data_IF_135215995847
#
_entry.id   IF_135215995847
#
_cell.length_a   1.000
_cell.length_b   1.000
_cell.length_c   1.000
_cell.angle_alpha   90.00
_cell.angle_beta   90.00
_cell.angle_gamma   90.00
#
_symmetry.space_group_name_H-M   'P 1'
#
loop_
_entity.id
_entity.type
_entity.pdbx_description
1 polymer ?
#
# COMPACT_ATOMS: atom_id res chain seq x y z
N UNK A 1 -0.85 -1.27 12.98
CA UNK A 1 -2.30 -1.49 12.17
C UNK A 1 -1.86 -3.05 11.61
N UNK A 2 -2.91 -3.70 12.63
CA UNK A 2 -3.11 -5.24 11.87
C UNK A 2 -3.42 -5.33 10.50
N UNK A 3 -2.83 -5.54 9.28
CA UNK A 3 -2.91 -5.63 7.87
C UNK A 3 -1.75 -7.02 8.28
N UNK A 4 -1.10 -7.21 8.97
CA UNK A 4 -0.63 -8.50 9.35
C UNK A 4 -1.82 -9.83 9.94
N UNK A 5 -2.73 -9.12 10.75
CA UNK A 5 -3.33 -9.90 11.39
C UNK A 5 -5.02 -9.79 10.82
N UNK A 6 -5.67 -11.04 10.73
CA UNK A 6 -6.99 -11.24 10.25
C UNK A 6 -8.55 -10.61 10.96
N UNK A 7 -7.97 -9.64 11.50
CA UNK A 7 -9.35 -9.46 12.24
C UNK A 7 -10.52 -8.92 11.32
N UNK A 8 -11.98 -9.42 11.86
CA UNK A 8 -13.23 -8.97 11.33
C UNK A 8 -13.06 -7.36 11.41
N UNK A 9 -12.23 -6.33 11.20
CA UNK A 9 -12.32 -5.00 11.27
C UNK A 9 -13.73 -4.60 10.81
N UNK A 10 -14.56 -5.35 9.48
CA UNK A 10 -15.72 -4.36 9.76
C UNK A 10 -17.56 -4.61 10.47
N UNK A 11 -16.71 -6.17 11.88
CA UNK A 11 -17.45 -6.20 12.40
C UNK A 11 -17.18 -5.36 14.07
N UNK A 12 -18.39 -4.74 14.10
CA UNK A 12 -18.83 -3.99 15.59
C UNK A 12 -19.90 -4.22 16.05
N UNK A 13 -19.81 -5.27 16.93
CA UNK A 13 -21.21 -5.13 18.17
C UNK A 13 -21.86 -6.16 17.11
N UNK A 14 -21.13 -7.73 16.49
CA UNK A 14 -21.57 -8.23 15.62
C UNK A 14 -22.50 -8.39 14.26
N UNK A 15 -22.45 -6.78 14.16
CA UNK A 15 -23.06 -5.75 13.25
C UNK A 15 -21.97 -5.55 11.76
N UNK A 16 -22.34 -5.70 10.66
CA UNK A 16 -20.92 -5.06 9.51
C UNK A 16 -21.24 -3.76 9.61
N UNK A 17 -20.37 -3.13 10.16
CA UNK A 17 -20.37 -1.83 9.91
C UNK A 17 -20.64 -1.15 8.65
N UNK A 18 -20.13 -1.33 7.44
CA UNK A 18 -20.18 -0.69 5.78
C UNK A 18 -21.75 -1.60 5.58
N UNK A 19 -22.05 -2.24 5.98
CA UNK A 19 -23.48 -2.34 5.32
C UNK A 19 -24.65 -2.31 6.04
N UNK A 20 -24.50 -2.12 7.82
CA UNK A 20 -25.28 -1.21 8.27
C UNK A 20 -25.45 -0.23 7.71
N UNK A 21 -24.57 0.63 7.61
CA UNK A 21 -24.09 1.92 7.13
C UNK A 21 -25.27 1.71 5.86
N UNK A 22 -24.63 1.67 4.73
CA UNK A 22 -25.39 1.51 3.47
C UNK A 22 -27.11 1.30 3.42
N UNK A 23 -27.58 0.63 4.54
CA UNK A 23 -28.97 0.63 4.51
C UNK A 23 -29.45 1.78 4.96
N UNK A 24 -28.37 2.76 5.17
CA UNK A 24 -29.59 3.95 5.45
C UNK A 24 -28.90 4.89 4.86
N UNK A 25 -27.98 4.80 3.66
CA UNK A 25 -27.06 5.87 2.69
C UNK A 25 -26.82 5.41 1.80
N UNK A 26 -27.89 5.73 0.69
CA UNK A 26 -28.00 5.52 -0.65
C UNK A 26 -26.99 5.48 -1.31
N UNK A 27 -26.19 6.52 -1.56
CA UNK A 27 -25.17 6.74 -2.18
C UNK A 27 -24.00 5.22 -1.84
N UNK A 28 -23.81 5.10 -0.74
CA UNK A 28 -22.96 3.77 -0.17
C UNK A 28 -23.29 2.84 -0.85
N UNK A 29 -24.90 2.56 -0.61
CA UNK A 29 -25.42 1.39 -1.26
C UNK A 29 -25.17 1.37 -2.57
N UNK A 30 -24.79 1.85 -3.48
CA UNK A 30 -25.12 1.66 -5.03
C UNK A 30 -23.08 1.89 -4.80
N UNK A 31 -22.40 2.36 -4.65
CA UNK A 31 -20.82 2.42 -4.51
C UNK A 31 -20.64 0.74 -4.40
N UNK A 32 -21.08 0.16 -3.13
CA UNK A 32 -20.71 -1.30 -2.43
C UNK A 32 -21.20 -2.03 -4.18
N UNK A 33 -22.64 -1.67 -4.64
CA UNK A 33 -23.26 -2.96 -5.58
C UNK A 33 -22.87 -2.75 -6.94
N UNK A 34 -22.15 -1.02 -7.39
CA UNK A 34 -21.47 -0.99 -7.92
C UNK A 34 -19.74 -1.85 -8.28
N UNK A 35 -18.87 -1.58 -7.10
CA UNK A 35 -17.78 -2.45 -6.79
C UNK A 35 -18.06 -3.90 -6.28
N UNK A 36 -19.07 -4.93 -6.27
CA UNK A 36 -19.38 -5.71 -6.05
C UNK A 36 -19.84 -6.49 -7.73
N UNK A 37 -20.46 -5.95 -8.54
CA UNK A 37 -20.66 -5.94 -10.12
C UNK A 37 -19.71 -5.88 -10.60
N UNK A 38 -18.89 -4.92 -10.95
CA UNK A 38 -17.47 -4.78 -11.18
C UNK A 38 -16.34 -6.50 -11.10
N UNK A 39 -16.68 -6.70 -9.86
CA UNK A 39 -15.23 -7.33 -9.45
C UNK A 39 -15.78 -9.26 -9.97
N UNK A 40 -17.29 -9.13 -10.16
CA UNK A 40 -17.86 -10.72 -10.51
C UNK A 40 -17.66 -10.44 -12.15
N UNK A 41 -18.17 -8.70 -12.69
CA UNK A 41 -17.63 -8.77 -14.17
C UNK A 41 -16.96 -9.16 -14.54
N UNK A 42 -15.49 -8.62 -13.75
CA UNK A 42 -13.98 -9.10 -14.31
C UNK A 42 -13.80 -10.55 -14.02
N UNK A 43 -14.42 -11.16 -13.30
CA UNK A 43 -14.11 -13.18 -12.77
C UNK A 43 -14.38 -13.66 -13.81
N UNK A 44 -15.57 -13.70 -14.09
CA UNK A 44 -16.51 -14.92 -14.48
C UNK A 44 -17.74 -14.19 -15.44
N UNK A 45 -18.34 -13.04 -15.13
CA UNK A 45 -19.97 -12.49 -15.67
C UNK A 45 -19.58 -11.45 -16.30
N UNK A 46 -19.00 -10.72 -17.71
CA UNK A 46 -18.90 -9.73 -18.49
C UNK A 46 -20.61 -9.11 -18.38
N UNK A 47 -21.62 -9.84 -18.76
CA UNK A 47 -22.12 -9.28 -18.66
C UNK A 47 -23.05 -7.96 -17.55
N UNK A 48 -21.88 -8.23 -16.06
CA UNK A 48 -22.64 -7.33 -14.71
C UNK A 48 -21.89 -6.06 -15.38
N UNK A 49 -20.80 -5.60 -16.33
CA UNK A 49 -19.86 -4.55 -16.09
C UNK A 49 -20.99 -3.79 -16.45
N UNK A 50 -22.30 -3.39 -17.32
CA UNK A 50 -22.93 -2.24 -17.93
C UNK A 50 -23.37 -2.01 -16.08
N UNK A 51 -24.12 -2.61 -15.30
CA UNK A 51 -24.75 -3.02 -13.98
C UNK A 51 -23.68 -2.02 -13.28
N UNK A 52 -22.47 -2.12 -13.41
CA UNK A 52 -21.52 -1.76 -12.60
C UNK A 52 -20.94 -0.39 -12.79
N UNK A 53 -21.13 -0.06 -14.14
CA UNK A 53 -21.16 1.73 -14.21
C UNK A 53 -22.38 2.57 -13.80
N UNK A 54 -23.70 1.61 -14.41
CA UNK A 54 -25.04 2.33 -14.01
C UNK A 54 -24.69 2.24 -12.52
N UNK A 55 -24.51 1.58 -11.69
CA UNK A 55 -24.36 1.49 -9.91
C UNK A 55 -23.62 2.98 -9.31
N UNK A 56 -22.28 3.30 -10.65
CA UNK A 56 -21.30 3.73 -10.32
C UNK A 56 -21.80 5.16 -10.45
N UNK A 57 -22.56 5.83 -11.54
CA UNK A 57 -23.31 7.02 -12.07
C UNK A 57 -24.08 7.60 -11.11
N UNK A 58 -25.05 6.07 -10.45
CA UNK A 58 -26.57 6.70 -8.92
C UNK A 58 -25.72 7.05 -7.98
N UNK A 59 -24.61 6.52 -7.53
CA UNK A 59 -23.84 6.81 -6.65
C UNK A 59 -22.95 8.59 -6.13
N UNK A 60 -22.45 8.33 -7.79
CA UNK A 60 -22.56 9.91 -7.52
C UNK A 60 -23.17 11.46 -7.68
N UNK A 61 -24.40 10.82 -8.54
CA UNK A 61 -25.73 11.67 -8.68
C UNK A 61 -26.34 11.45 -7.27
N UNK A 62 -26.36 10.67 -6.26
CA UNK A 62 -26.88 10.66 -4.91
C UNK A 62 -25.81 11.53 -3.70
N UNK A 63 -24.42 11.17 -4.56
CA UNK A 63 -23.83 12.08 -3.58
C UNK A 63 -23.51 13.59 -3.72
N UNK A 64 -24.36 14.22 -4.62
CA UNK A 64 -24.05 15.59 -5.18
C UNK A 64 -25.59 16.08 -5.22
N UNK A 65 -26.30 14.81 -4.32
CA UNK A 65 -27.65 15.62 -3.51
C UNK A 65 -27.61 15.58 -2.06
N UNK A 66 -26.53 14.93 -1.61
CA UNK A 66 -26.35 14.74 0.19
C UNK A 66 -26.59 15.83 1.04
N UNK A 67 -27.30 15.91 1.93
CA UNK A 67 -27.90 16.99 2.44
C UNK A 67 -26.63 17.51 3.71
N UNK A 68 -26.04 18.84 3.97
CA UNK A 68 -24.90 19.26 4.92
C UNK A 68 -25.16 18.27 6.22
N UNK A 69 -26.42 17.39 7.15
CA UNK A 69 -26.41 16.79 7.81
C UNK A 69 -26.39 15.05 7.57
N UNK A 70 -25.45 14.90 6.61
CA UNK A 70 -24.96 13.67 6.24
C UNK A 70 -24.03 13.42 7.22
N UNK A 71 -24.10 11.48 7.34
CA UNK A 71 -22.87 11.10 8.47
C UNK A 71 -21.66 11.30 7.38
N UNK A 72 -20.75 12.19 8.60
CA UNK A 72 -19.63 12.48 8.16
C UNK A 72 -18.35 11.04 7.63
N UNK A 73 -18.70 9.87 8.33
CA UNK A 73 -18.26 8.39 8.16
C UNK A 73 -19.06 7.32 6.83
N UNK A 74 -20.43 8.28 7.13
CA UNK A 74 -21.09 7.29 5.91
C UNK A 74 -20.50 7.96 4.22
N UNK A 75 -20.19 9.16 4.60
CA UNK A 75 -19.54 10.19 3.53
C UNK A 75 -17.82 9.60 3.06
N UNK A 76 -17.12 9.14 4.29
CA UNK A 76 -15.46 8.63 4.12
C UNK A 76 -15.99 7.24 3.57
N UNK A 77 -16.39 6.16 3.99
CA UNK A 77 -17.27 5.05 3.42
C UNK A 77 -17.71 4.94 1.92
N UNK A 78 -18.18 5.63 1.65
CA UNK A 78 -18.44 6.07 0.15
C UNK A 78 -17.87 6.31 -0.94
N UNK A 79 -16.33 7.54 -0.21
CA UNK A 79 -15.37 7.51 -0.97
C UNK A 79 -14.33 7.05 -1.17
N UNK A 80 -14.10 5.81 0.16
CA UNK A 80 -13.27 4.75 -0.25
C UNK A 80 -13.68 3.83 -1.21
N UNK A 81 -14.90 3.25 -1.26
CA UNK A 81 -15.14 2.24 -1.81
C UNK A 81 -15.11 2.90 -3.72
N UNK A 82 -15.56 3.97 -3.73
CA UNK A 82 -15.35 4.82 -4.91
C UNK A 82 -13.82 5.00 -5.18
N UNK A 83 -13.16 5.16 -4.50
CA UNK A 83 -11.64 5.02 -5.04
C UNK A 83 -11.24 3.52 -5.26
N UNK A 84 -11.33 2.43 -4.65
CA UNK A 84 -11.26 1.62 -4.80
C UNK A 84 -12.16 1.06 -6.13
N UNK A 85 -13.38 1.11 -6.67
CA UNK A 85 -13.99 1.37 -7.51
C UNK A 85 -12.89 1.76 -8.90
N UNK A 86 -12.54 3.25 -8.71
CA UNK A 86 -11.71 3.77 -10.17
C UNK A 86 -10.18 2.84 -10.07
N UNK A 87 -9.93 2.15 -8.89
CA UNK A 87 -8.36 1.98 -9.02
C UNK A 87 -8.78 0.48 -9.83
N UNK A 88 -9.72 -0.18 -9.89
CA UNK A 88 -10.16 -1.42 -10.25
C UNK A 88 -10.42 -1.43 -12.09
N UNK A 89 -11.43 0.04 -12.19
CA UNK A 89 -11.31 0.47 -13.65
C UNK A 89 -10.31 1.02 -14.41
N UNK A 90 -9.31 2.03 -13.85
CA UNK A 90 -7.97 2.07 -14.46
C UNK A 90 -7.03 0.69 -14.54
N UNK A 91 -7.82 0.09 -13.38
CA UNK A 91 -6.80 -1.07 -13.61
C UNK A 91 -7.00 -1.92 -14.82
N UNK A 92 -8.03 -1.58 -15.54
CA UNK A 92 -8.44 -2.08 -17.21
C UNK A 92 -8.37 -1.09 -17.97
N UNK A 93 -7.16 -1.37 -19.39
CA UNK A 93 -7.28 -0.65 -20.38
C UNK A 93 -8.31 0.10 -21.24
N UNK A 94 -9.43 1.07 -20.06
CA UNK A 94 -10.28 1.41 -20.85
C UNK A 94 -9.98 2.78 -21.33
N UNK A 95 -10.62 2.95 -22.50
CA UNK A 95 -9.91 3.98 -24.00
C UNK A 95 -10.71 5.77 -22.94
N UNK A 96 -10.82 5.47 -22.10
CA UNK A 96 -11.12 6.70 -21.85
C UNK A 96 -10.43 7.39 -19.72
N UNK A 97 -9.91 7.67 -19.79
CA UNK A 97 -9.56 8.12 -18.48
C UNK A 97 -10.07 8.84 -17.51
N UNK A 98 -11.29 8.26 -16.99
CA UNK A 98 -11.94 8.76 -16.14
C UNK A 98 -11.93 8.63 -14.66
N UNK A 99 -10.26 8.80 -13.95
CA UNK A 99 -9.46 8.69 -13.23
C UNK A 99 -10.40 9.63 -12.11
N UNK A 100 -11.31 9.69 -10.91
CA UNK A 100 -11.74 10.50 -9.90
C UNK A 100 -10.77 10.27 -8.62
N UNK A 101 -9.37 9.91 -8.28
CA UNK A 101 -8.76 9.37 -7.73
C UNK A 101 -8.12 10.49 -6.58
N UNK A 102 -8.04 11.30 -7.69
CA UNK A 102 -7.62 12.87 -6.47
C UNK A 102 -8.37 13.62 -5.85
N UNK A 103 -9.91 13.24 -6.27
CA UNK A 103 -11.49 13.95 -5.75
C UNK A 103 -11.63 12.54 -4.75
N UNK A 104 -11.08 11.72 -4.91
CA UNK A 104 -11.85 11.07 -3.58
C UNK A 104 -10.40 11.18 -2.93
N UNK A 105 -9.00 11.04 -3.04
CA UNK A 105 -7.89 11.08 -1.49
C UNK A 105 -8.34 12.62 -1.14
N UNK A 106 -8.19 13.47 -1.71
CA UNK A 106 -8.80 15.15 -1.40
C UNK A 106 -9.83 14.57 -0.06
N UNK A 107 -10.63 14.31 -0.57
CA UNK A 107 -12.26 14.48 0.04
C UNK A 107 -12.48 13.36 1.05
N UNK A 108 -11.64 12.44 1.24
CA UNK A 108 -10.78 11.03 2.22
C UNK A 108 -9.91 11.96 3.36
N UNK A 109 -9.12 12.61 2.76
CA UNK A 109 -7.87 13.70 3.72
C UNK A 109 -9.17 14.69 4.90
N UNK A 110 -9.70 15.21 3.84
CA UNK A 110 -11.07 16.45 4.56
C UNK A 110 -11.28 15.63 5.69
N UNK A 111 -12.18 14.31 5.71
CA UNK A 111 -12.84 13.55 6.37
C UNK A 111 -12.21 12.70 7.43
N UNK A 112 -10.67 12.38 7.21
CA UNK A 112 -9.90 11.63 7.81
C UNK A 112 -9.65 12.65 9.34
N UNK A 113 -9.77 13.88 9.26
CA UNK A 113 -9.12 15.15 9.94
C UNK A 113 -10.06 15.86 10.47
N UNK A 114 -11.50 15.62 10.01
CA UNK A 114 -12.67 16.14 11.03
C UNK A 114 -12.95 15.46 12.46
N UNK A 115 -13.19 16.75 13.25
CA UNK A 115 -12.93 16.66 14.69
C UNK A 115 -14.03 15.58 14.92
N UNK A 116 -13.79 14.35 15.31
CA UNK A 116 -14.39 13.34 15.46
C UNK A 116 -15.85 13.56 16.66
N UNK A 117 -16.98 13.36 16.34
CA UNK A 117 -17.54 13.30 17.39
C UNK A 117 -16.75 11.97 18.88
N UNK A 118 -18.19 11.65 19.56
CA UNK A 118 -17.26 11.20 20.57
C UNK A 118 -16.79 9.39 20.61
N UNK A 119 -16.67 9.13 19.27
CA UNK A 119 -16.08 8.02 18.67
C UNK A 119 -15.72 7.82 17.37
N UNK A 120 -14.87 6.82 16.53
CA UNK A 120 -14.22 6.97 15.55
C UNK A 120 -14.87 4.91 15.93
N UNK A 121 -15.06 4.69 14.63
CA UNK A 121 -15.33 3.63 14.20
C UNK A 121 -13.81 2.56 14.19
N UNK A 122 -14.10 1.38 14.21
CA UNK A 122 -12.79 0.86 14.08
C UNK A 122 -12.80 0.81 12.87
N UNK A 123 -13.47 0.33 11.84
CA UNK A 123 -13.29 0.74 10.55
C UNK A 123 -12.65 1.37 9.71
N UNK A 124 -13.57 2.84 10.47
CA UNK A 124 -13.11 3.83 9.63
C UNK A 124 -11.21 4.18 10.13
N UNK A 125 -11.24 4.14 11.40
CA UNK A 125 -9.82 4.42 11.87
C UNK A 125 -8.87 3.12 11.03
N UNK A 126 -9.17 2.27 10.92
CA UNK A 126 -8.38 1.11 9.67
C UNK A 126 -7.70 1.44 8.75
N UNK A 127 -9.38 2.32 7.75
CA UNK A 127 -9.01 2.62 6.65
C UNK A 127 -8.64 4.01 6.09
N UNK A 128 -8.35 4.95 7.19
CA UNK A 128 -7.33 5.69 7.47
C UNK A 128 -5.83 5.67 6.87
N UNK A 129 -5.45 4.84 7.74
CA UNK A 129 -4.00 4.72 7.35
C UNK A 129 -3.75 3.33 6.32
N UNK A 130 -4.91 3.40 6.32
CA UNK A 130 -4.73 1.77 4.77
C UNK A 130 -4.46 3.12 3.53
N UNK A 131 -5.84 3.95 3.42
CA UNK A 131 -5.26 5.22 2.79
C UNK A 131 -4.26 5.59 2.25
N UNK A 132 -3.52 5.86 3.56
CA UNK A 132 -2.01 6.65 3.85
C UNK A 132 -1.53 5.54 3.44
N UNK A 133 -1.08 4.66 3.26
CA UNK A 133 -0.50 3.67 2.60
C UNK A 133 -0.50 3.41 1.30
N UNK A 134 -1.64 3.54 0.87
CA UNK A 134 -2.11 3.12 -0.32
C UNK A 134 -1.89 4.51 -1.51
N UNK A 135 -2.33 5.84 -0.96
CA UNK A 135 -1.73 7.02 -1.38
C UNK A 135 -0.30 7.31 -1.77
N UNK A 136 0.73 6.91 -0.47
CA UNK A 136 2.02 6.77 -0.22
C UNK A 136 2.26 6.04 -1.75
N UNK A 137 2.25 4.65 -1.53
CA UNK A 137 2.59 3.63 -2.13
C UNK A 137 2.19 4.01 -3.78
N UNK A 138 1.06 4.39 -4.03
CA UNK A 138 0.67 5.40 -5.17
C UNK A 138 1.72 6.51 -5.92
N UNK A 139 2.45 7.08 -4.72
CA UNK A 139 3.48 8.40 -4.63
C UNK A 139 4.49 7.70 -5.04
N UNK A 140 5.42 6.58 -4.86
CA UNK A 140 6.25 6.16 -4.94
C UNK A 140 6.07 5.35 -6.57
N UNK A 141 5.20 5.00 -6.88
CA UNK A 141 5.12 3.95 -8.02
C UNK A 141 4.80 5.83 -9.16
N UNK A 142 5.20 6.99 -8.92
CA UNK A 142 5.51 7.88 -9.70
C UNK A 142 3.72 8.41 -10.83
N UNK A 143 2.89 7.97 -9.55
CA UNK A 143 1.69 8.58 -9.98
C UNK A 143 1.41 9.96 -9.68
N UNK A 144 1.42 11.04 -10.52
CA UNK A 144 1.05 12.58 -10.37
C UNK A 144 0.05 12.99 -9.74
N UNK A 145 -1.28 12.09 -9.47
CA UNK A 145 -2.65 12.52 -8.95
C UNK A 145 -2.39 11.90 -7.66
N UNK A 146 -1.60 11.13 -7.12
CA UNK A 146 -1.07 10.94 -5.86
C UNK A 146 -0.33 11.68 -4.75
N UNK A 147 -0.47 11.31 -3.64
CA UNK A 147 -0.23 11.96 -2.76
C UNK A 147 -1.04 13.27 -2.07
N UNK A 148 -2.11 12.93 -1.94
CA UNK A 148 -3.05 14.28 -1.90
C UNK A 148 -3.65 13.93 -0.10
N UNK A 149 -3.79 12.17 -0.30
CA UNK A 149 -3.77 12.22 1.57
C UNK A 149 -2.52 12.22 2.26
N UNK A 150 -1.81 11.45 1.61
CA UNK A 150 -0.35 11.70 2.15
C UNK A 150 -0.08 13.59 2.89
N UNK A 151 0.21 14.47 1.92
CA UNK A 151 0.25 15.60 2.10
C UNK A 151 -0.71 16.08 3.72
N UNK A 152 -2.05 16.05 3.33
CA UNK A 152 -2.72 16.45 4.39
C UNK A 152 -1.90 15.85 5.55
N UNK A 153 -1.94 14.28 5.54
CA UNK A 153 -1.57 14.19 6.92
C UNK A 153 -0.11 14.19 7.28
N UNK A 154 1.03 14.82 6.11
CA UNK A 154 1.97 15.61 7.11
C UNK A 154 1.59 16.98 7.38
N UNK A 155 0.72 17.63 7.00
CA UNK A 155 0.36 19.17 7.17
C UNK A 155 -0.69 18.91 8.39
N UNK A 156 -1.31 18.09 8.48
CA UNK A 156 -1.99 17.84 10.13
C UNK A 156 -1.97 17.12 11.11
N UNK A 157 -0.20 17.21 11.19
CA UNK A 157 0.49 17.01 12.51
C UNK A 157 0.89 15.18 12.25
N UNK A 158 0.91 14.71 11.24
CA UNK A 158 1.10 13.17 11.63
C UNK A 158 -0.48 12.68 12.06
N UNK A 159 -1.22 13.06 12.67
CA UNK A 159 -2.34 12.41 13.39
C UNK A 159 -3.26 11.89 12.30
N UNK A 160 -3.82 10.59 11.93
CA UNK A 160 -4.68 10.08 12.17
C UNK A 160 -5.84 9.23 13.10
N UNK A 161 -6.78 9.03 12.97
CA UNK A 161 -7.63 8.09 14.23
C UNK A 161 -6.89 6.98 14.50
N UNK A 162 -6.66 6.93 15.49
CA UNK A 162 -5.60 5.52 15.94
C UNK A 162 -7.12 4.50 16.69
N UNK A 163 -7.16 3.20 15.78
CA UNK A 163 -7.86 2.11 16.50
C UNK A 163 -8.07 2.39 18.34
N UNK A 164 -9.35 2.76 18.64
CA UNK A 164 -9.39 2.62 20.13
C UNK A 164 -9.16 1.20 20.67
N UNK A 165 -8.24 1.17 21.79
CA UNK A 165 -7.79 -0.29 22.13
C UNK A 165 -8.69 -0.47 23.47
N UNK A 166 -9.88 0.07 23.47
CA UNK A 166 -10.78 -0.21 24.55
C UNK A 166 -12.00 0.16 24.19
N UNK A 167 -13.61 -0.88 24.92
CA UNK A 167 -13.55 -2.13 25.47
C UNK A 167 -14.69 -2.81 24.56
N UNK A 168 -14.26 -3.62 23.78
CA UNK A 168 -14.91 -4.86 23.20
C UNK A 168 -14.50 -5.74 24.10
N UNK A 169 -15.55 -6.11 24.80
CA UNK A 169 -15.43 -7.41 25.72
C UNK A 169 -14.58 -8.60 25.16
N UNK A 170 -13.99 -8.59 24.03
CA UNK A 170 -12.80 -9.25 23.39
C UNK A 170 -12.03 -8.83 24.23
N UNK A 171 -11.36 -9.39 25.14
CA UNK A 171 -9.55 -9.34 25.27
C UNK A 171 -8.82 -9.94 24.01
N UNK A 172 -8.02 -9.02 22.88
CA UNK A 172 -7.30 -8.99 21.23
C UNK A 172 -6.07 -9.87 22.10
N UNK A 173 -5.58 -9.34 23.41
CA UNK A 173 -4.09 -9.90 24.07
C UNK A 173 -4.70 -10.64 25.50
N UNK A 174 -4.45 -12.00 25.99
CA UNK A 174 -4.73 -12.53 27.17
C UNK A 174 -3.92 -11.68 28.03
N UNK A 175 -2.95 -10.83 28.28
CA UNK A 175 -2.18 -10.41 29.52
C UNK A 175 -1.49 -8.92 29.31
N UNK A 176 -1.86 -8.13 30.41
CA UNK A 176 -1.00 -6.86 30.35
C UNK A 176 0.58 -6.66 29.55
N UNK A 177 1.38 -7.51 29.44
CA UNK A 177 2.46 -7.28 29.69
C UNK A 177 2.53 -7.69 27.73
N UNK A 178 1.61 -8.81 27.32
CA UNK A 178 1.20 -8.85 25.64
C UNK A 178 1.11 -7.70 25.39
N UNK A 179 -0.20 -6.77 25.82
CA UNK A 179 -0.63 -5.74 25.33
C UNK A 179 0.60 -4.44 24.93
N UNK A 180 1.06 -4.59 25.80
CA UNK A 180 2.33 -3.40 26.10
C UNK A 180 3.58 -3.81 25.16
N UNK A 181 3.81 -4.64 25.04
CA UNK A 181 4.74 -5.06 23.98
C UNK A 181 4.14 -5.30 22.03
N UNK A 182 2.76 -5.39 22.30
CA UNK A 182 2.17 -4.85 20.82
C UNK A 182 1.89 -3.70 20.92
N UNK A 183 1.92 -2.78 21.26
CA UNK A 183 1.57 -1.00 21.25
C UNK A 183 3.28 -0.94 21.04
N UNK A 184 4.45 -1.32 21.44
CA UNK A 184 5.25 -0.83 20.74
C UNK A 184 5.58 -1.41 19.21
N UNK A 185 5.36 -2.44 18.96
CA UNK A 185 5.46 -2.98 17.50
C UNK A 185 4.31 -2.39 16.55
N UNK A 186 3.32 -2.21 17.35
CA UNK A 186 2.09 -1.55 16.77
C UNK A 186 3.00 0.04 16.48
N UNK A 187 3.13 0.65 17.16
CA UNK A 187 3.94 2.21 17.08
C UNK A 187 4.99 2.30 16.18
N UNK A 188 5.85 1.07 16.32
CA UNK A 188 6.97 1.02 14.76
C UNK A 188 6.15 0.69 14.19
N UNK A 189 5.10 0.37 13.83
CA UNK A 189 4.34 0.22 12.14
C UNK A 189 4.07 1.85 11.71
N UNK A 190 3.23 2.35 12.50
CA UNK A 190 2.85 3.66 12.26
C UNK A 190 3.75 3.99 12.13
N UNK A 191 5.02 4.51 12.88
CA UNK A 191 6.66 4.93 12.15
C UNK A 191 6.90 4.87 11.06
N UNK A 192 6.40 3.96 10.43
CA UNK A 192 6.77 3.29 8.71
C UNK A 192 6.11 4.07 8.37
N UNK A 193 4.67 4.20 8.70
CA UNK A 193 3.66 4.47 7.44
C UNK A 193 4.19 5.98 7.45
N UNK A 194 4.61 6.82 8.24
CA UNK A 194 5.28 8.58 8.87
C UNK A 194 6.30 8.19 7.60
N UNK A 195 7.52 7.25 7.32
CA UNK A 195 8.12 7.19 6.75
C UNK A 195 8.08 7.23 5.18
N UNK A 196 6.95 6.36 4.79
CA UNK A 196 6.19 5.89 3.59
C UNK A 196 5.50 7.50 3.14
N UNK A 197 5.17 8.33 4.01
CA UNK A 197 4.50 9.09 3.53
C UNK A 197 5.55 10.53 3.32
N UNK A 198 6.17 10.40 4.24
CA UNK A 198 7.33 11.62 3.80
C UNK A 198 8.63 11.12 2.61
N UNK A 199 9.12 10.03 2.23
CA UNK A 199 9.98 9.29 1.29
C UNK A 199 8.62 9.09 0.23
N UNK A 200 7.26 9.58 0.15
CA UNK A 200 6.67 9.18 -1.37
C UNK A 200 6.80 10.77 -1.49
N UNK A 201 6.04 12.09 -0.91
CA UNK A 201 6.27 13.14 -1.39
C UNK A 201 7.73 13.40 -1.64
N UNK A 202 8.38 13.01 -1.34
CA UNK A 202 10.29 13.36 -1.68
C UNK A 202 10.19 12.61 -2.66
N UNK A 203 9.79 11.62 -3.31
CA UNK A 203 10.32 10.69 -4.29
C UNK A 203 9.30 11.72 -5.62
N UNK A 204 8.23 11.87 -5.67
CA UNK A 204 7.27 12.96 -6.68
C UNK A 204 8.15 14.18 -6.72
N UNK A 205 8.73 14.90 -5.54
CA UNK A 205 9.29 16.35 -5.81
C UNK A 205 10.79 16.14 -6.27
N UNK A 206 11.76 15.36 -5.67
CA UNK A 206 12.84 14.58 -6.51
C UNK A 206 13.00 13.79 -8.42
N UNK A 207 12.21 13.65 -8.59
CA UNK A 207 11.25 12.70 -10.17
C UNK A 207 10.81 14.13 -10.64
N UNK A 208 10.79 15.24 -10.39
CA UNK A 208 10.10 16.58 -10.97
C UNK A 208 11.21 17.43 -11.36
N UNK A 209 12.10 17.55 -9.61
CA UNK A 209 12.85 18.74 -10.15
C UNK A 209 14.20 17.88 -11.17
N UNK A 210 14.35 16.38 -10.87
CA UNK A 210 15.06 15.98 -12.28
C UNK A 210 14.59 15.83 -13.52
N UNK A 211 13.53 15.94 -13.88
CA UNK A 211 13.11 16.35 -14.93
C UNK A 211 13.08 17.49 -15.67
N UNK A 212 12.89 18.50 -14.66
CA UNK A 212 13.20 20.23 -14.41
C UNK A 212 14.80 20.34 -14.95
N UNK A 213 15.62 19.13 -14.32
CA UNK A 213 16.53 19.89 -14.43
C UNK A 213 17.38 20.93 -13.33
N UNK A 214 16.64 20.86 -12.08
CA UNK A 214 17.15 21.75 -11.10
C UNK A 214 17.95 21.17 -10.22
N UNK A 215 17.90 20.14 -10.51
CA UNK A 215 18.65 19.07 -8.86
C UNK A 215 20.30 18.38 -9.54
N UNK A 216 21.01 18.56 -9.15
CA UNK A 216 22.63 17.94 -9.98
C UNK A 216 22.91 16.55 -9.13
N UNK A 217 23.44 15.74 -9.75
CA UNK A 217 23.73 14.30 -9.05
C UNK A 217 24.59 14.56 -7.76
N UNK A 218 25.73 15.26 -6.83
CA UNK A 218 25.71 15.18 -5.75
C UNK A 218 24.79 15.67 -4.59
N UNK A 219 23.81 16.34 -5.34
CA UNK A 219 22.44 17.04 -4.42
C UNK A 219 21.31 15.99 -4.36
N UNK A 220 21.48 15.17 -5.11
CA UNK A 220 20.42 14.03 -5.54
C UNK A 220 21.02 12.78 -4.47
N UNK A 221 22.40 12.63 -4.56
CA UNK A 221 22.98 11.33 -3.88
C UNK A 221 22.37 11.86 -2.50
N UNK A 222 23.46 12.61 -2.05
CA UNK A 222 23.18 13.52 -0.40
C UNK A 222 21.82 13.28 0.04
N UNK A 223 20.66 13.58 -0.71
CA UNK A 223 19.32 13.96 -0.65
C UNK A 223 18.65 11.75 -0.21
N UNK A 224 19.55 11.25 -0.43
CA UNK A 224 19.25 9.86 -0.69
C UNK A 224 19.87 9.11 0.66
N UNK A 225 21.45 9.52 0.68
CA UNK A 225 21.94 9.48 1.97
C UNK A 225 21.13 10.08 3.32
N UNK A 226 20.79 11.23 3.20
CA UNK A 226 20.59 11.98 4.62
C UNK A 226 19.30 11.18 4.83
N UNK A 227 18.09 10.65 4.03
CA UNK A 227 16.72 9.97 4.37
C UNK A 227 16.97 8.97 4.49
N UNK A 228 18.19 7.81 4.12
CA UNK A 228 18.68 6.41 4.19
C UNK A 228 18.67 6.50 6.10
N UNK A 229 19.70 7.03 6.43
CA UNK A 229 20.60 7.71 8.12
C UNK A 229 18.67 7.98 8.86
N UNK A 230 18.18 8.94 8.04
CA UNK A 230 17.42 8.88 9.12
C UNK A 230 16.19 7.98 9.13
N UNK A 231 15.75 7.36 8.13
CA UNK A 231 15.17 6.04 8.63
C UNK A 231 15.95 4.83 9.15
N UNK A 232 16.94 5.10 9.47
CA UNK A 232 17.96 3.65 9.97
C UNK A 232 17.86 4.51 11.36
N UNK A 233 18.06 5.73 11.61
CA UNK A 233 18.33 5.89 13.26
C UNK A 233 16.76 5.96 13.83
N UNK A 234 15.64 6.40 13.10
CA UNK A 234 14.42 6.39 13.44
C UNK A 234 14.05 4.97 13.57
N UNK A 235 13.99 3.65 12.89
CA UNK A 235 13.88 2.75 13.00
C UNK A 235 14.27 2.13 14.41
N UNK A 236 15.59 2.06 14.51
CA UNK A 236 17.00 1.81 15.35
C UNK A 236 16.32 1.95 17.02
N UNK A 237 15.88 3.21 17.14
CA UNK A 237 15.14 3.99 17.95
C UNK A 237 13.84 3.59 18.68
N UNK A 238 12.70 3.04 17.81
CA UNK A 238 11.73 2.25 17.61
C UNK A 238 11.85 1.08 17.97
N UNK A 239 12.64 -0.15 17.12
CA UNK A 239 12.89 -1.56 17.49
C UNK A 239 13.25 -1.86 18.53
N UNK A 240 11.55 -2.94 18.73
CA UNK A 240 12.57 -3.27 20.34
C UNK A 240 13.42 -4.89 19.97
N UNK A 241 14.88 -4.69 20.53
CA UNK A 241 15.85 -5.07 20.37
C UNK A 241 16.01 -7.15 20.41
N UNK A 242 15.14 -7.22 20.96
CA UNK A 242 14.21 -8.90 21.15
C UNK A 242 13.58 -9.40 19.61
N UNK A 243 12.93 -8.02 19.25
CA UNK A 243 12.67 -8.97 17.93
C UNK A 243 13.33 -8.95 16.98
N UNK A 244 14.82 -8.16 16.94
CA UNK A 244 15.83 -9.04 15.46
C UNK A 244 16.23 -9.86 15.80
N UNK A 245 16.37 -10.38 17.38
CA UNK A 245 17.30 -11.39 17.39
C UNK A 245 15.91 -12.67 17.19
N UNK A 246 16.12 -13.39 16.27
CA UNK A 246 15.21 -14.89 16.06
C UNK A 246 15.71 -15.69 17.14
N UNK A 247 15.10 -15.74 17.86
CA UNK A 247 14.85 -16.91 19.11
C UNK A 247 13.90 -18.15 18.64
N UNK A 248 14.29 -19.08 18.21
CA UNK A 248 13.51 -19.85 17.68
C UNK A 248 13.35 -20.96 19.29
N UNK A 249 11.99 -20.11 19.86
CA UNK A 249 11.31 -21.11 20.85
C UNK A 249 9.96 -21.82 20.11
N UNK A 250 9.64 -22.96 21.07
CA UNK A 250 8.04 -23.92 20.70
C UNK A 250 6.90 -22.98 20.27
N UNK A 251 6.03 -23.57 19.85
CA UNK A 251 5.18 -22.96 18.77
C UNK A 251 4.31 -21.61 19.61
N UNK A 252 4.42 -20.45 18.47
CA UNK A 252 4.37 -19.16 19.82
C UNK A 252 2.98 -19.32 19.73
N UNK A 253 2.50 -18.55 21.35
CA UNK A 253 1.28 -18.15 21.77
C UNK A 253 0.46 -17.51 20.49
N UNK A 254 -0.68 -17.37 20.91
CA UNK A 254 -1.47 -16.73 20.00
C UNK A 254 -1.36 -14.78 20.35
N UNK A 255 -0.72 -14.67 21.23
CA UNK A 255 -0.87 -13.46 21.66
C UNK A 255 0.80 -12.78 21.07
N UNK A 256 1.35 -14.34 20.77
CA UNK A 256 3.24 -13.92 20.40
C UNK A 256 2.67 -14.25 18.83
N UNK A 257 2.21 -14.46 18.28
CA UNK A 257 1.33 -14.70 16.75
C UNK A 257 0.89 -13.30 16.28
N UNK A 258 0.26 -12.76 16.86
CA UNK A 258 -0.22 -11.10 16.69
C UNK A 258 0.90 -10.64 16.59
N UNK A 259 1.80 -10.20 17.80
CA UNK A 259 3.20 -9.20 18.23
C UNK A 259 4.18 -9.33 16.77
N UNK A 260 4.20 -10.27 16.74
CA UNK A 260 5.79 -11.36 15.61
C UNK A 260 4.64 -10.94 14.34
N UNK A 261 3.42 -10.96 14.35
CA UNK A 261 3.00 -10.63 12.79
C UNK A 261 2.80 -9.01 12.54
N UNK A 262 2.59 -8.11 13.10
CA UNK A 262 2.55 -7.08 13.74
C UNK A 262 4.07 -6.58 13.38
N UNK A 263 5.12 -7.23 13.74
CA UNK A 263 6.58 -6.25 13.98
C UNK A 263 6.69 -6.89 12.41
N UNK A 264 6.22 -8.08 12.05
CA UNK A 264 6.87 -8.89 10.61
C UNK A 264 6.63 -7.80 9.49
N UNK A 265 5.34 -7.29 9.64
CA UNK A 265 4.44 -6.41 8.94
C UNK A 265 5.25 -4.68 8.80
N UNK A 266 5.74 -4.33 9.64
CA UNK A 266 6.63 -3.43 10.13
C UNK A 266 7.96 -3.18 9.28
N UNK A 267 8.66 -4.65 9.61
CA UNK A 267 9.89 -4.91 9.16
C UNK A 267 9.77 -5.16 7.34
N UNK A 268 8.71 -5.55 7.05
CA UNK A 268 8.89 -5.83 5.66
C UNK A 268 8.53 -4.41 5.15
N UNK A 269 7.63 -3.75 5.08
CA UNK A 269 7.27 -2.11 4.92
C UNK A 269 8.49 -1.71 4.91
N UNK A 270 9.44 -1.62 5.96
CA UNK A 270 10.61 -1.17 6.30
C UNK A 270 12.11 -1.32 4.95
N UNK A 271 11.59 -2.26 4.99
CA UNK A 271 12.73 -3.25 4.10
C UNK A 271 12.06 -2.75 1.68
N UNK A 272 11.06 -2.52 2.11
CA UNK A 272 10.20 -1.87 0.99
C UNK A 272 10.63 -0.93 0.74
N UNK A 273 10.57 0.47 1.76
CA UNK A 273 11.07 1.88 1.85
C UNK A 273 12.49 1.96 1.79
N UNK A 274 13.66 1.21 2.46
CA UNK A 274 14.71 1.49 1.95
C UNK A 274 15.64 0.98 0.26
N UNK A 275 14.42 -0.19 -0.04
CA UNK A 275 14.60 -0.25 -1.45
C UNK A 275 14.37 0.51 -2.21
N UNK A 276 13.47 1.01 -1.65
CA UNK A 276 12.85 1.90 -3.14
C UNK A 276 14.05 3.22 -2.90
N UNK A 277 13.46 3.80 -1.35
CA UNK A 277 14.71 5.04 -1.31
C UNK A 277 16.37 4.44 -2.39
N UNK A 278 16.87 3.60 -2.31
CA UNK A 278 18.14 3.28 -2.88
C UNK A 278 18.37 2.97 -4.45
N UNK A 279 16.68 2.83 -4.94
CA UNK A 279 16.76 2.09 -6.47
C UNK A 279 16.27 3.40 -7.03
N UNK A 280 14.62 3.79 -6.54
CA UNK A 280 13.68 4.43 -7.63
C UNK A 280 13.20 5.50 -7.55
N UNK A 281 14.11 6.93 -6.37
CA UNK A 281 13.56 7.88 -6.19
C UNK A 281 13.64 9.17 -7.60
N UNK A 282 14.40 9.00 -8.38
CA UNK A 282 14.62 8.92 -9.02
C UNK A 282 14.96 8.83 -10.34
N UNK A 283 14.68 8.91 -12.39
CA UNK A 283 15.35 7.74 -13.08
C UNK A 283 16.74 7.35 -12.89
N UNK A 284 17.29 6.78 -13.33
CA UNK A 284 18.39 5.90 -13.43
C UNK A 284 19.01 6.23 -12.52
N UNK A 285 19.08 6.24 -11.32
CA UNK A 285 19.87 6.22 -10.10
C UNK A 285 20.51 5.23 -9.81
N UNK A 286 19.96 4.12 -10.22
CA UNK A 286 21.48 2.98 -10.24
C UNK A 286 22.61 3.26 -10.78
N UNK A 287 22.71 3.43 -11.93
CA UNK A 287 23.57 4.27 -12.43
C UNK A 287 24.83 5.45 -11.80
N UNK A 288 24.11 5.92 -10.98
CA UNK A 288 24.58 6.91 -10.26
C UNK A 288 26.10 6.11 -8.46
N UNK A 289 25.53 5.23 -8.73
CA UNK A 289 26.37 4.22 -8.35
C UNK A 289 26.18 3.06 -6.91
N UNK A 290 27.15 2.72 -6.41
CA UNK A 290 26.78 1.00 -5.74
C UNK A 290 26.53 1.07 -4.05
N UNK A 291 26.80 2.17 -3.85
CA UNK A 291 26.86 2.59 -2.34
C UNK A 291 25.83 1.92 -1.27
N UNK A 292 24.72 1.67 -1.76
CA UNK A 292 23.72 0.66 -1.08
C UNK A 292 23.58 -1.00 -1.60
N UNK A 293 24.38 -1.43 -2.90
CA UNK A 293 24.11 -2.61 -3.89
C UNK A 293 23.75 -3.61 -2.43
N UNK A 294 24.86 -3.89 -1.27
CA UNK A 294 25.00 -4.52 -0.10
C UNK A 294 23.28 -5.08 0.24
N UNK A 295 23.51 -3.62 0.99
CA UNK A 295 22.01 -3.40 1.51
C UNK A 295 20.65 -3.73 0.93
N UNK A 296 20.97 -3.72 -0.07
CA UNK A 296 19.98 -4.00 -1.56
C UNK A 296 19.53 -5.23 -1.70
N UNK A 297 20.25 -5.87 -1.78
CA UNK A 297 20.24 -7.24 -1.81
C UNK A 297 20.68 -8.32 -0.91
N UNK A 298 20.53 -7.81 0.48
CA UNK A 298 19.98 -8.60 1.92
C UNK A 298 18.56 -8.03 2.07
N UNK A 299 18.04 -6.73 1.61
CA UNK A 299 16.69 -6.31 1.36
C UNK A 299 15.57 -7.51 0.33
N UNK A 300 16.15 -7.41 -0.59
CA UNK A 300 15.96 -8.18 -1.49
C UNK A 300 15.63 -9.91 -0.92
N UNK A 301 16.68 -10.33 -0.88
CA UNK A 301 16.66 -11.82 -0.03
C UNK A 301 15.64 -11.79 1.04
N UNK A 302 15.30 -10.87 1.83
CA UNK A 302 14.58 -10.79 3.01
C UNK A 302 13.23 -10.49 2.55
N UNK A 303 12.95 -10.08 1.96
CA UNK A 303 11.54 -9.82 1.19
C UNK A 303 11.14 -11.22 0.70
N UNK A 304 11.78 -11.62 -0.22
CA UNK A 304 11.94 -12.88 -1.51
C UNK A 304 11.44 -14.30 -0.09
N UNK A 305 12.06 -14.23 0.57
CA UNK A 305 12.14 -15.13 1.46
C UNK A 305 11.02 -15.27 2.75
N UNK A 306 10.92 -13.76 3.29
CA UNK A 306 9.92 -13.36 3.96
C UNK A 306 7.93 -13.96 3.18
N UNK A 307 7.83 -13.49 2.02
CA UNK A 307 7.19 -13.95 1.20
C UNK A 307 6.51 -15.48 0.96
N UNK A 308 7.86 -16.17 0.88
CA UNK A 308 7.40 -16.88 0.63
C UNK A 308 7.40 -17.92 1.78
N UNK A 309 7.74 -17.36 3.20
CA UNK A 309 7.06 -18.13 4.10
C UNK A 309 6.08 -17.72 4.67
N UNK A 310 5.40 -16.81 3.89
CA UNK A 310 4.03 -16.65 4.19
C UNK A 310 2.77 -17.49 3.10
N UNK A 311 3.51 -17.82 2.36
CA UNK A 311 2.86 -19.01 1.36
C UNK A 311 3.15 -20.19 2.25
N UNK A 312 3.50 -20.26 2.73
CA UNK A 312 3.77 -22.23 3.17
C UNK A 312 2.60 -22.28 4.26
N UNK A 313 2.75 -21.13 5.06
CA UNK A 313 1.09 -20.88 5.73
C UNK A 313 0.04 -20.28 5.48
N UNK A 314 -0.30 -20.32 4.09
CA UNK A 314 -1.44 -20.15 3.13
C UNK A 314 -2.39 -19.20 2.67
N UNK A 315 -0.90 -18.11 3.42
CA UNK A 315 -1.49 -16.39 3.38
C UNK A 315 -1.29 -15.97 1.77
N UNK A 316 -2.03 -16.98 1.04
CA UNK A 316 -2.02 -16.63 -0.37
C UNK A 316 -2.64 -14.99 -0.82
N UNK A 317 -3.54 -14.65 -0.22
CA UNK A 317 -4.74 -13.77 -0.34
C UNK A 317 -4.27 -12.26 -0.30
N UNK A 318 -3.25 -12.04 0.45
CA UNK A 318 -2.50 -10.89 1.36
C UNK A 318 -1.60 -9.97 -0.15
N UNK A 319 -2.56 -9.34 -0.30
CA UNK A 319 -2.29 -8.42 -1.94
C UNK A 319 -1.18 -7.38 -1.33
N UNK A 320 -1.04 -6.73 -0.22
CA UNK A 320 0.07 -6.27 0.35
C UNK A 320 1.52 -6.72 -0.28
N UNK A 321 1.62 -8.01 0.18
CA UNK A 321 2.92 -8.47 -0.23
C UNK A 321 3.04 -8.46 -1.99
N UNK A 322 2.43 -7.73 -2.62
CA UNK A 322 2.69 -7.72 -4.11
C UNK A 322 3.52 -6.46 -4.38
N UNK A 323 3.80 -5.15 -3.34
CA UNK A 323 4.19 -4.06 -3.43
C UNK A 323 6.01 -4.85 -3.44
N UNK A 324 6.16 -5.65 -2.29
CA UNK A 324 7.57 -6.11 -1.91
C UNK A 324 7.75 -7.30 -2.62
N UNK A 325 7.16 -8.36 -3.18
CA UNK A 325 7.62 -8.98 -4.64
C UNK A 325 8.01 -8.37 -5.76
N UNK A 326 7.04 -7.00 -5.73
CA UNK A 326 7.60 -6.50 -7.24
C UNK A 326 8.72 -5.31 -7.00
N UNK A 327 8.95 -5.06 -6.32
CA UNK A 327 10.47 -4.01 -5.95
C UNK A 327 11.72 -4.98 -5.51
N UNK A 328 11.28 -5.95 -4.67
CA UNK A 328 12.34 -6.83 -5.26
C UNK A 328 12.69 -7.64 -5.78
N UNK A 329 11.91 -8.05 -7.07
CA UNK A 329 11.86 -8.58 -8.06
C UNK A 329 12.47 -7.88 -9.29
N UNK A 330 11.94 -6.03 -9.28
CA UNK A 330 12.82 -5.04 -10.11
C UNK A 330 14.16 -5.04 -9.87
N UNK A 331 14.08 -5.00 -8.10
CA UNK A 331 15.93 -4.61 -8.15
C UNK A 331 16.70 -5.74 -8.34
N UNK A 332 16.72 -6.68 -7.75
CA UNK A 332 17.31 -8.02 -7.37
C UNK A 332 18.16 -8.31 -8.72
N UNK A 333 19.68 -8.98 -8.59
CA UNK A 333 20.19 -9.03 -9.64
C UNK A 333 20.48 -10.58 -10.17
N UNK A 334 19.98 -11.36 -8.41
CA UNK A 334 19.62 -12.74 -8.93
C UNK A 334 18.93 -13.35 -9.64
N UNK A 335 19.25 -14.15 -11.19
CA UNK A 335 17.84 -14.85 -11.61
C UNK A 335 16.50 -15.54 -11.15
N UNK A 336 16.86 -16.38 -9.71
CA UNK A 336 16.31 -16.86 -9.07
C UNK A 336 15.18 -16.41 -8.23
N UNK A 337 15.97 -15.18 -7.74
CA UNK A 337 15.02 -14.30 -6.88
C UNK A 337 14.02 -13.66 -7.80
N UNK A 338 14.82 -13.22 -9.32
CA UNK A 338 13.55 -12.28 -10.16
C UNK A 338 12.71 -13.75 -10.99
N UNK A 339 12.63 -14.84 -10.55
CA UNK A 339 12.38 -15.72 -10.82
C UNK A 339 11.31 -16.51 -9.71
N UNK A 340 11.35 -15.98 -8.72
CA UNK A 340 10.52 -16.68 -7.43
C UNK A 340 9.41 -15.37 -7.49
N UNK A 341 9.78 -14.21 -7.14
CA UNK A 341 9.04 -12.83 -7.15
C UNK A 341 8.16 -13.04 -8.43
N UNK A 342 8.31 -13.41 -10.01
CA UNK A 342 7.09 -13.62 -10.52
C UNK A 342 6.20 -15.01 -10.13
N UNK A 343 6.33 -15.79 -9.84
CA UNK A 343 5.88 -16.88 -9.71
C UNK A 343 4.91 -16.87 -8.44
N UNK A 344 5.78 -16.05 -7.36
CA UNK A 344 4.92 -16.09 -6.26
C UNK A 344 3.62 -14.72 -6.41
N UNK A 345 4.11 -13.70 -7.23
CA UNK A 345 3.21 -12.76 -7.60
C UNK A 345 2.13 -13.46 -8.52
N UNK A 346 2.05 -14.77 -9.53
CA UNK A 346 0.83 -15.51 -10.29
C UNK A 346 0.41 -15.91 -9.04
N UNK A 347 1.21 -16.78 -8.06
CA UNK A 347 0.23 -17.75 -7.10
C UNK A 347 -0.71 -16.56 -6.31
N UNK A 348 -0.55 -15.67 -6.03
CA UNK A 348 -1.29 -14.26 -5.47
C UNK A 348 -2.40 -13.82 -6.51
N UNK A 349 -2.37 -13.95 -8.27
CA UNK A 349 -3.31 -13.80 -8.76
C UNK A 349 -4.15 -14.85 -8.64
N UNK A 350 -4.03 -15.92 -8.35
CA UNK A 350 -4.60 -17.03 -8.71
C UNK A 350 -5.92 -16.94 -6.97
N UNK A 351 -5.17 -16.57 -6.18
CA UNK A 351 -6.26 -16.23 -4.71
C UNK A 351 -6.90 -14.98 -5.01
N UNK A 352 -6.38 -14.06 -5.14
CA UNK A 352 -6.81 -13.11 -4.79
C UNK A 352 -8.43 -12.24 -5.55
N UNK A 353 -8.89 -11.31 -5.13
CA UNK A 353 -9.65 -10.50 -5.47
C UNK A 353 -8.48 -9.53 -6.28
N UNK A 354 -8.93 -9.54 -7.70
CA UNK A 354 -8.62 -8.03 -8.96
C UNK A 354 -7.12 -8.68 -9.58
N UNK A 355 -7.46 -7.83 -10.78
CA UNK A 355 -6.58 -7.33 -11.56
C UNK A 355 -5.50 -6.66 -11.57
N UNK A 356 -5.20 -6.33 -9.95
CA UNK A 356 -4.35 -5.62 -9.99
C UNK A 356 -2.78 -6.36 -9.34
N UNK A 357 -3.07 -7.39 -8.81
CA UNK A 357 -2.02 -8.23 -8.97
C UNK A 357 -1.27 -9.18 -10.29
N UNK A 358 -2.05 -8.75 -11.13
CA UNK A 358 -2.09 -9.15 -12.55
C UNK A 358 -1.06 -8.23 -13.16
N UNK A 359 -1.71 -6.66 -13.05
CA UNK A 359 -0.95 -5.79 -13.86
C UNK A 359 0.51 -5.62 -13.06
N UNK A 360 0.51 -5.58 -11.10
CA UNK A 360 2.08 -5.86 -10.32
C UNK A 360 2.79 -6.76 -11.44
N UNK A 361 2.72 -8.00 -11.62
CA UNK A 361 3.26 -8.97 -12.71
C UNK A 361 3.43 -8.66 -13.72
N UNK A 362 2.42 -7.77 -14.66
CA UNK A 362 2.76 -7.40 -16.15
C UNK A 362 3.80 -6.89 -16.06
N UNK A 363 3.76 -5.21 -15.32
CA UNK A 363 4.94 -4.13 -15.39
C UNK A 363 6.32 -4.93 -14.72
N UNK A 364 6.14 -6.20 -13.98
CA UNK A 364 7.31 -7.35 -13.75
C UNK A 364 8.25 -7.90 -14.44
N UNK A 365 7.47 -8.40 -15.19
CA UNK A 365 7.61 -9.18 -16.39
C UNK A 365 8.26 -8.44 -17.19
N UNK A 366 7.90 -6.85 -17.44
CA UNK A 366 7.69 -6.03 -18.88
C UNK A 366 9.52 -5.48 -18.06
N UNK A 367 9.36 -5.50 -16.60
CA UNK A 367 10.73 -4.67 -16.53
C UNK A 367 11.95 -5.36 -16.75
N UNK A 368 11.91 -7.15 -16.01
CA UNK A 368 12.67 -8.62 -16.19
C UNK A 368 12.83 -8.40 -17.68
N UNK A 369 12.10 -8.43 -18.85
CA UNK A 369 12.40 -8.28 -20.30
C UNK A 369 13.29 -7.20 -21.09
N UNK A 370 12.83 -5.84 -20.03
CA UNK A 370 13.53 -4.99 -21.00
C UNK A 370 15.19 -4.61 -19.94
N UNK A 371 15.27 -5.35 -18.83
CA UNK A 371 16.88 -5.31 -18.08
C UNK A 371 17.35 -6.24 -19.24
N UNK A 372 16.88 -7.85 -19.41
CA UNK A 372 17.40 -8.57 -19.89
C UNK A 372 18.52 -8.39 -21.53
N UNK A 373 16.89 -7.43 -21.74
CA UNK A 373 17.60 -7.17 -23.39
C UNK A 373 18.98 -6.09 -23.62
N UNK A 374 18.34 -5.11 -22.50
CA UNK A 374 20.05 -4.56 -22.68
C UNK A 374 21.42 -4.79 -21.65
N UNK A 375 21.32 -5.98 -20.96
CA UNK A 375 22.48 -6.65 -20.66
C UNK A 375 22.64 -7.49 -22.26
N UNK A 376 22.11 -8.01 -22.99
CA UNK A 376 22.39 -8.70 -24.37
C UNK A 376 22.78 -7.95 -25.37
N UNK A 377 22.11 -6.49 -25.37
CA UNK A 377 22.80 -5.29 -25.91
C UNK A 377 24.28 -5.03 -25.50
N UNK A 378 24.83 -5.35 -24.47
CA UNK A 378 26.29 -4.88 -23.43
C UNK A 378 25.99 -3.58 -22.36
N UNK A 379 24.67 -3.56 -22.61
CA UNK A 379 24.06 -2.48 -21.64
C UNK A 379 24.53 -2.63 -20.27
N UNK A 380 23.82 -2.27 -19.07
CA UNK A 380 23.18 -2.51 -17.74
C UNK A 380 21.92 -2.60 -17.71
N UNK A 381 21.40 -3.57 -16.80
CA UNK A 381 19.80 -4.08 -15.89
C UNK A 381 19.81 -2.27 -15.67
N UNK A 382 20.22 -1.70 -14.88
CA UNK A 382 20.80 -1.04 -13.82
C UNK A 382 19.59 0.80 -14.94
N UNK A 383 19.97 0.63 -15.92
CA UNK A 383 19.37 1.53 -17.24
C UNK A 383 18.06 1.44 -17.07
N UNK A 384 17.40 0.67 -16.28
CA UNK A 384 15.65 0.12 -16.66
C UNK A 384 14.82 0.89 -15.61
N UNK A 385 14.24 1.98 -15.34
CA UNK A 385 13.66 2.63 -15.03
C UNK A 385 12.15 2.58 -14.87
N UNK A 386 11.72 1.33 -14.05
CA UNK A 386 10.57 0.85 -13.80
C UNK A 386 9.50 1.34 -13.72
N UNK A 387 9.13 2.76 -13.25
CA UNK A 387 8.48 3.69 -13.33
C UNK A 387 8.51 4.63 -14.64
N UNK A 388 9.44 5.12 -15.24
CA UNK A 388 9.47 5.54 -16.54
C UNK A 388 8.71 4.61 -17.62
N UNK A 389 9.39 3.28 -17.83
CA UNK A 389 9.26 2.20 -18.39
C UNK A 389 7.27 2.04 -18.17
N UNK A 390 6.73 1.95 -16.80
CA UNK A 390 5.18 2.14 -16.67
C UNK A 390 4.47 3.02 -17.62
N UNK A 391 5.43 4.09 -17.40
CA UNK A 391 4.30 5.24 -18.18
C UNK A 391 4.23 5.26 -19.69
N UNK A 392 5.55 4.78 -20.19
CA UNK A 392 5.94 4.26 -21.25
C UNK A 392 4.91 3.29 -22.41
N UNK A 393 4.19 2.29 -21.29
CA UNK A 393 3.60 1.46 -21.84
C UNK A 393 2.06 1.44 -21.46
N UNK A 394 1.70 2.95 -20.70
CA UNK A 394 0.83 3.35 -20.46
C UNK A 394 -0.28 2.73 -19.10
N UNK A 395 0.54 2.46 -18.13
CA UNK A 395 0.23 1.64 -16.95
C UNK A 395 0.79 2.77 -15.92
N UNK A 396 0.60 3.83 -15.73
CA UNK A 396 0.42 5.07 -14.87
C UNK A 396 0.04 4.95 -13.69
N UNK A 397 -0.91 4.32 -13.73
CA UNK A 397 -1.83 4.42 -12.29
C UNK A 397 -1.57 2.28 -11.32
N UNK A 398 -0.59 1.86 -11.22
CA UNK A 398 0.27 0.75 -10.18
C UNK A 398 -0.32 0.80 -8.90
N UNK A 399 -1.31 0.32 -8.61
CA UNK A 399 -1.28 0.19 -6.94
C UNK A 399 -1.06 -0.93 -6.73
N UNK A 400 0.12 -1.02 -5.85
CA UNK A 400 0.56 -2.22 -5.32
C UNK A 400 0.01 -2.96 -4.07
N UNK A 401 -1.34 -3.55 -3.80
CA UNK A 401 -2.04 -4.15 -3.39
C UNK A 401 -3.50 -3.55 -3.11
N UNK A 402 -4.20 -3.51 -3.47
CA UNK A 402 -5.91 -3.91 -3.48
C UNK A 402 -6.20 -5.58 -3.31
#
# INVERSE_FOLDING_TARGET
>A
MPMAVRFKLNIEDNENVLLSTSRNFLPLRHAICAITLLNSGMKSRPELIAGSFQHYDQAITACRSLSPSASPEAVFFLHFILLMYDIACASQRWPEDRSSWSLHLRKLASLAHEPAGPSVSRLKAYLSWYILLLDAQAGLAGNSEAGHYTRAFLENGRSLPVWPISPSHQKVLSTPESMDEFLKVHKLSLITFEMFAEQSQASLNLRRAFRERHIGLKERQQHIQDLSIRHATVWQENCPPHMESQEDEAAPSPDRRIIAGTYNFARLQYSVLQLHLHTSMYPYQRLDGDLFAVEDTEHCTYIINTVRQSFVYNDRENHHLAHALFLAGAATKLPVEKSAALMMLQEMEHAGLSGAVARVRHVLELVVREQAKREIAGGSADEVDWIELSQEHGLKNVVFGM
#
